data_IF_275419108205
#
_entry.id   IF_275419108205
#
_cell.length_a   1.000
_cell.length_b   1.000
_cell.length_c   1.000
_cell.angle_alpha   90.00
_cell.angle_beta   90.00
_cell.angle_gamma   90.00
#
_symmetry.space_group_name_H-M   'P 1'
#
loop_
_entity.id
_entity.type
_entity.pdbx_description
1 polymer ?
#
# COMPACT_ATOMS: atom_id res chain seq x y z
N UNK A 1 -6.31 21.87 22.68
CA UNK A 1 -6.36 20.74 22.00
C UNK A 1 -5.57 20.02 21.74
N UNK A 2 -4.22 20.49 21.20
CA UNK A 2 -3.17 20.01 21.02
C UNK A 2 -2.40 19.01 22.24
N UNK A 3 -2.52 19.29 23.18
CA UNK A 3 -2.58 18.76 24.81
C UNK A 3 -2.66 17.64 24.82
N UNK A 4 -4.35 17.67 24.72
CA UNK A 4 -5.22 16.72 24.96
C UNK A 4 -4.79 15.44 24.00
N UNK A 5 -5.14 16.03 22.37
CA UNK A 5 -4.40 15.04 21.45
C UNK A 5 -2.87 14.37 21.55
N UNK A 6 -2.42 14.60 22.21
CA UNK A 6 -0.56 14.00 22.69
C UNK A 6 -1.14 13.04 23.61
N UNK A 7 -1.78 13.34 24.82
CA UNK A 7 -2.12 12.74 25.90
C UNK A 7 -2.66 11.83 25.85
N UNK A 8 -3.51 11.69 24.81
CA UNK A 8 -4.70 10.49 24.30
C UNK A 8 -3.73 9.35 23.45
N UNK A 9 -2.79 9.93 22.46
CA UNK A 9 -2.27 9.52 21.85
C UNK A 9 -0.74 8.50 22.80
N UNK A 10 -0.35 9.30 23.63
CA UNK A 10 0.58 8.24 24.83
C UNK A 10 -0.22 7.11 25.75
N UNK A 11 -1.21 7.82 26.10
CA UNK A 11 -1.88 6.92 27.25
C UNK A 11 -2.47 5.87 26.32
N UNK A 12 -3.04 5.52 25.14
CA UNK A 12 -3.07 4.60 23.82
C UNK A 12 -2.06 4.13 23.54
N UNK A 13 -0.23 4.18 23.33
CA UNK A 13 0.40 3.60 23.27
C UNK A 13 0.77 3.10 24.50
N UNK A 14 0.60 3.84 26.00
CA UNK A 14 1.59 2.89 26.88
C UNK A 14 -0.16 1.28 27.44
N UNK A 15 -0.95 1.68 26.93
CA UNK A 15 -2.54 0.87 27.24
C UNK A 15 -1.88 -0.21 26.26
N UNK A 16 -1.52 -0.41 24.64
CA UNK A 16 -1.13 -1.19 23.63
C UNK A 16 0.05 -1.79 24.05
N UNK A 17 0.92 -1.14 24.89
CA UNK A 17 2.35 -1.66 25.13
C UNK A 17 2.19 -2.53 26.75
N UNK A 18 0.79 -2.65 27.38
CA UNK A 18 0.59 -2.97 28.39
C UNK A 18 1.62 -2.39 29.57
N UNK A 19 1.55 -0.82 29.49
CA UNK A 19 2.06 -0.83 30.61
C UNK A 19 1.29 -0.07 31.91
N UNK A 20 0.00 0.32 31.12
CA UNK A 20 -0.91 0.18 31.72
C UNK A 20 -2.24 -0.23 32.03
N UNK A 21 -3.25 -0.25 32.80
CA UNK A 21 -4.09 -1.07 32.77
C UNK A 21 -5.66 -0.09 31.60
N UNK A 22 -6.45 -0.90 31.45
CA UNK A 22 -8.29 -0.46 30.50
C UNK A 22 -8.48 0.31 31.27
N UNK A 23 -8.58 1.51 30.90
CA UNK A 23 -9.77 1.96 31.41
C UNK A 23 -11.31 1.35 31.69
N UNK A 24 -11.03 1.09 32.89
CA UNK A 24 -12.56 0.42 33.49
C UNK A 24 -13.62 1.35 33.81
N UNK A 25 -13.50 2.67 33.40
CA UNK A 25 -14.87 3.92 33.89
C UNK A 25 -16.01 3.66 32.77
N UNK A 26 -16.88 4.34 32.80
CA UNK A 26 -18.36 4.73 31.67
C UNK A 26 -17.59 5.71 30.92
N UNK A 27 -17.10 5.50 29.88
CA UNK A 27 -16.83 6.80 29.25
C UNK A 27 -17.91 7.58 29.20
N UNK A 28 -18.25 8.77 28.99
CA UNK A 28 -19.76 9.95 28.97
C UNK A 28 -20.10 9.67 27.67
N UNK A 29 -20.92 9.29 26.99
CA UNK A 29 -21.98 9.38 26.08
C UNK A 29 -22.07 10.83 25.63
N UNK A 30 -21.48 11.57 24.49
CA UNK A 30 -21.67 12.39 24.42
C UNK A 30 -23.02 12.81 24.25
N UNK A 31 -23.72 13.76 24.78
CA UNK A 31 -25.25 13.95 24.47
C UNK A 31 -25.27 14.82 23.57
N UNK A 32 -25.52 13.93 22.22
CA UNK A 32 -26.17 14.43 21.10
C UNK A 32 -27.35 15.35 21.23
N UNK A 33 -27.35 16.73 21.02
CA UNK A 33 -28.50 17.27 20.80
C UNK A 33 -29.52 16.50 20.17
N UNK A 34 -30.74 16.37 20.87
CA UNK A 34 -31.72 15.42 20.58
C UNK A 34 -32.32 16.12 19.43
N UNK A 35 -32.15 15.76 18.30
CA UNK A 35 -32.98 15.97 17.05
C UNK A 35 -34.29 15.78 16.97
N UNK A 36 -35.02 16.64 16.48
CA UNK A 36 -36.60 16.50 16.04
C UNK A 36 -36.93 14.90 14.95
N UNK A 37 -37.63 14.27 15.70
CA UNK A 37 -37.63 13.10 14.50
C UNK A 37 -38.56 13.73 13.38
N UNK A 38 -37.35 13.48 12.22
CA UNK A 38 -38.12 13.14 10.73
C UNK A 38 -38.62 13.00 10.31
N UNK A 39 -40.29 13.28 9.98
CA UNK A 39 -41.21 12.18 9.47
C UNK A 39 -40.57 11.98 8.09
N UNK A 40 -40.50 10.52 8.07
CA UNK A 40 -40.27 10.18 6.84
C UNK A 40 -42.12 9.37 5.71
N UNK A 41 -42.35 9.28 5.25
CA UNK A 41 -43.52 9.24 4.32
C UNK A 41 -42.48 8.16 3.31
N UNK A 42 -43.52 7.00 3.28
CA UNK A 42 -43.13 5.88 2.15
C UNK A 42 -44.45 5.52 1.57
N UNK A 43 -44.18 5.08 0.04
CA UNK A 43 -45.19 4.64 -0.60
C UNK A 43 -45.72 3.22 -0.27
N UNK A 44 -46.94 2.89 -0.09
CA UNK A 44 -47.38 1.57 0.53
C UNK A 44 -47.09 0.58 -1.01
N UNK A 45 -46.97 1.10 -1.80
CA UNK A 45 -46.20 -0.47 -2.76
C UNK A 45 -44.62 -0.57 -2.63
N UNK A 46 -44.03 0.27 -2.35
CA UNK A 46 -42.21 0.16 -2.29
C UNK A 46 -42.36 -0.89 -0.58
N UNK A 47 -43.16 -0.45 0.50
CA UNK A 47 -43.24 -1.21 1.72
C UNK A 47 -43.39 -2.52 1.08
N UNK A 48 -44.45 -2.91 0.36
CA UNK A 48 -44.97 -4.18 -0.16
C UNK A 48 -43.68 -5.09 -1.00
N UNK A 49 -42.82 -4.44 -2.21
CA UNK A 49 -41.94 -4.97 -2.90
C UNK A 49 -40.97 -4.97 -2.20
N UNK A 50 -40.49 -4.32 -0.86
CA UNK A 50 -39.51 -4.97 0.33
C UNK A 50 -39.74 -5.89 0.97
N UNK A 51 -41.14 -6.09 1.39
CA UNK A 51 -41.94 -7.21 1.90
C UNK A 51 -41.27 -8.82 1.33
N UNK A 52 -41.70 -8.19 -0.24
CA UNK A 52 -41.40 -9.55 -0.99
C UNK A 52 -40.34 -9.97 -1.39
N UNK A 53 -38.75 -9.12 -1.30
CA UNK A 53 -37.93 -9.06 -1.33
C UNK A 53 -37.29 -9.70 -0.30
N UNK A 54 -37.56 -9.73 0.61
CA UNK A 54 -37.16 -10.19 2.04
C UNK A 54 -37.57 -11.64 2.41
N UNK A 55 -38.85 -11.96 1.53
CA UNK A 55 -39.13 -12.82 1.71
C UNK A 55 -39.14 -13.71 0.88
N UNK A 56 -38.38 -13.57 -0.09
CA UNK A 56 -37.72 -14.11 -1.64
C UNK A 56 -36.30 -14.47 -0.85
N UNK A 57 -35.50 -13.83 -0.27
CA UNK A 57 -34.22 -14.26 0.33
C UNK A 57 -33.70 -14.48 1.47
N UNK A 58 -34.88 -15.06 2.27
CA UNK A 58 -35.40 -15.81 3.62
C UNK A 58 -34.94 -14.76 4.59
N UNK A 59 -35.00 -13.36 4.45
CA UNK A 59 -34.30 -12.30 5.43
C UNK A 59 -35.34 -12.32 6.65
N UNK A 60 -34.92 -12.60 7.50
CA UNK A 60 -36.27 -12.07 8.97
C UNK A 60 -35.51 -10.79 9.86
N UNK A 61 -36.68 -10.01 9.28
CA UNK A 61 -36.59 -8.56 10.12
C UNK A 61 -37.14 -8.34 11.46
N UNK A 62 -35.88 -7.63 12.70
CA UNK A 62 -36.22 -7.83 13.59
C UNK A 62 -37.49 -6.96 14.28
N UNK A 63 -37.87 -7.86 14.76
CA UNK A 63 -39.06 -7.41 15.69
C UNK A 63 -38.71 -6.35 16.79
N UNK A 64 -39.65 -5.03 16.58
CA UNK A 64 -39.47 -4.12 17.56
C UNK A 64 -40.37 -4.63 18.58
N UNK A 65 -40.93 -5.10 20.17
CA UNK A 65 -41.25 -4.51 21.22
C UNK A 65 -42.45 -3.50 21.43
N UNK A 66 -43.86 -4.20 21.30
CA UNK A 66 -44.49 -2.45 21.63
C UNK A 66 -44.71 -1.85 23.06
N UNK A 67 -43.71 -2.56 23.89
CA UNK A 67 -43.29 -1.49 25.50
C UNK A 67 -42.39 -0.59 24.66
N UNK A 68 -43.47 0.41 25.04
CA UNK A 68 -42.92 1.96 25.25
C UNK A 68 -41.98 2.13 26.23
N UNK A 69 -41.27 1.36 26.84
CA UNK A 69 -40.53 1.85 28.23
C UNK A 69 -39.09 1.60 28.25
N UNK A 70 -38.74 1.10 27.25
CA UNK A 70 -36.94 0.73 26.90
C UNK A 70 -36.62 1.78 26.64
N UNK A 71 -35.35 2.75 28.16
CA UNK A 71 -34.60 3.51 27.36
C UNK A 71 -33.41 3.70 27.12
N UNK A 72 -33.26 2.43 26.32
CA UNK A 72 -31.84 1.98 25.56
C UNK A 72 -32.60 1.76 24.12
N UNK A 73 -31.90 2.21 23.08
CA UNK A 73 -32.10 2.10 21.77
C UNK A 73 -32.20 0.43 21.08
N UNK A 74 -33.20 0.21 20.48
CA UNK A 74 -32.97 -1.27 19.63
C UNK A 74 -32.32 -1.29 18.82
N UNK A 75 -31.32 -2.10 18.24
CA UNK A 75 -30.60 -2.13 16.54
C UNK A 75 -31.58 -2.72 15.81
N UNK A 76 -32.10 -2.08 14.92
CA UNK A 76 -32.69 -2.91 14.13
C UNK A 76 -32.18 -3.46 12.90
N UNK A 77 -30.75 -3.38 12.78
CA UNK A 77 -29.96 -3.90 11.77
C UNK A 77 -29.41 -5.69 12.23
N UNK A 78 -29.54 -6.42 11.53
CA UNK A 78 -29.44 -7.98 11.17
C UNK A 78 -27.66 -7.95 10.75
N UNK A 79 -27.47 -8.25 12.13
CA UNK A 79 -25.47 -8.86 11.83
C UNK A 79 -25.38 -10.02 11.06
N UNK A 80 -25.71 -9.96 9.42
CA UNK A 80 -25.00 -10.94 8.62
C UNK A 80 -23.65 -11.31 9.41
N UNK A 81 -23.65 -12.59 9.70
CA UNK A 81 -22.56 -13.39 9.36
C UNK A 81 -22.23 -14.07 7.93
N UNK A 82 -22.19 -12.56 7.41
CA UNK A 82 -21.24 -13.54 5.98
C UNK A 82 -20.35 -14.00 6.75
N UNK A 83 -20.23 -15.40 6.75
CA UNK A 83 -18.74 -16.13 6.24
C UNK A 83 -18.71 -15.33 5.39
N UNK A 84 -17.63 -14.30 5.14
CA UNK A 84 -16.87 -13.52 4.27
C UNK A 84 -15.91 -14.86 3.94
N UNK A 85 -15.78 -15.45 2.90
CA UNK A 85 -15.36 -16.24 2.77
C UNK A 85 -13.72 -16.09 3.07
N UNK A 86 -13.54 -16.51 4.31
CA UNK A 86 -12.27 -17.09 4.90
C UNK A 86 -11.12 -17.31 4.45
N UNK A 87 -11.41 -17.90 2.57
CA UNK A 87 -10.56 -17.88 2.29
C UNK A 87 -9.24 -16.78 1.40
N UNK A 88 -9.75 -15.98 2.05
CA UNK A 88 -8.83 -14.85 2.32
C UNK A 88 -7.78 -15.76 4.05
N UNK A 89 -7.34 -16.74 3.27
CA UNK A 89 -6.16 -17.39 3.88
C UNK A 89 -5.42 -16.30 4.32
N UNK A 90 -5.50 -16.34 5.89
CA UNK A 90 -4.13 -15.04 5.84
C UNK A 90 -2.72 -15.82 5.65
N UNK A 91 -2.70 -14.98 3.91
CA UNK A 91 -1.27 -15.40 3.61
C UNK A 91 -0.51 -15.46 4.78
N UNK A 92 0.41 -16.46 4.63
CA UNK A 92 1.47 -16.12 5.76
C UNK A 92 2.49 -15.21 5.08
N UNK A 93 2.46 -14.03 5.95
CA UNK A 93 2.95 -13.05 5.57
C UNK A 93 4.04 -13.33 4.33
N UNK A 94 3.92 -12.87 3.34
CA UNK A 94 4.45 -13.18 2.01
C UNK A 94 5.59 -12.02 1.79
N UNK A 95 7.04 -12.67 1.98
CA UNK A 95 8.63 -11.91 1.54
C UNK A 95 7.62 -11.31 -0.08
N UNK A 96 8.08 -10.14 0.02
CA UNK A 96 7.99 -10.16 -1.62
C UNK A 96 8.91 -10.52 -2.46
N UNK A 97 8.46 -11.67 -3.65
CA UNK A 97 9.35 -12.37 -4.40
C UNK A 97 10.08 -11.18 -5.00
N UNK A 98 11.29 -12.43 -4.97
CA UNK A 98 12.69 -12.00 -5.86
C UNK A 98 13.39 -12.92 -6.74
N UNK A 99 14.03 -12.28 -7.76
CA UNK A 99 14.62 -13.21 -8.57
C UNK A 99 15.56 -12.37 -9.41
N UNK A 100 16.58 -13.19 -10.13
CA UNK A 100 17.66 -12.12 -10.61
C UNK A 100 17.06 -12.17 -12.35
N UNK A 101 18.10 -11.23 -13.12
CA UNK A 101 17.04 -11.41 -14.36
C UNK A 101 17.24 -12.40 -15.10
N UNK A 102 15.79 -12.01 -15.84
CA UNK A 102 15.54 -13.27 -16.66
C UNK A 102 15.54 -13.16 -18.25
N UNK A 103 15.83 -13.68 -19.26
CA UNK A 103 14.98 -13.77 -20.58
C UNK A 103 13.99 -14.15 -20.47
N UNK A 104 13.47 -12.84 -21.80
CA UNK A 104 12.03 -12.42 -21.63
C UNK A 104 11.49 -13.08 -20.26
N UNK A 105 11.64 -11.62 -19.32
CA UNK A 105 10.51 -10.91 -18.74
C UNK A 105 10.84 -9.59 -18.24
N UNK A 106 10.23 -9.23 -18.22
CA UNK A 106 10.07 -7.54 -17.99
C UNK A 106 10.06 -7.15 -16.67
N UNK A 107 10.58 -6.39 -15.86
CA UNK A 107 10.82 -6.40 -14.56
C UNK A 107 9.91 -4.99 -14.32
N UNK A 108 9.64 -4.04 -14.96
CA UNK A 108 9.13 -2.94 -14.85
C UNK A 108 7.56 -2.58 -15.59
N UNK A 109 6.91 -3.86 -16.20
CA UNK A 109 5.61 -4.51 -16.32
C UNK A 109 5.52 -6.12 -15.28
N UNK A 110 6.37 -6.54 -15.04
CA UNK A 110 6.39 -7.74 -13.87
C UNK A 110 5.62 -9.01 -14.99
N UNK A 111 5.27 -9.15 -16.31
CA UNK A 111 5.40 -10.06 -17.28
C UNK A 111 6.31 -10.21 -17.93
N UNK A 112 6.32 -11.67 -19.13
CA UNK A 112 6.90 -12.02 -20.09
C UNK A 112 6.92 -11.24 -21.01
N UNK A 113 7.81 -11.42 -21.96
CA UNK A 113 7.58 -10.36 -23.43
C UNK A 113 7.17 -11.25 -24.44
N UNK A 114 6.12 -11.13 -24.98
CA UNK A 114 5.67 -11.92 -26.22
C UNK A 114 6.19 -11.34 -27.50
N UNK A 115 6.45 -10.15 -27.33
CA UNK A 115 6.27 -9.56 -28.90
C UNK A 115 7.70 -9.38 -28.69
N UNK A 116 8.23 -9.33 -30.13
CA UNK A 116 9.53 -8.74 -31.25
C UNK A 116 10.55 -9.65 -30.96
N UNK A 117 11.94 -9.12 -30.71
CA UNK A 117 13.37 -9.58 -30.87
C UNK A 117 13.61 -10.30 -29.72
N UNK A 118 13.57 -9.20 -28.11
CA UNK A 118 13.82 -10.05 -26.95
C UNK A 118 13.23 -10.88 -26.48
N UNK A 119 11.83 -11.19 -27.04
CA UNK A 119 10.82 -12.36 -26.57
C UNK A 119 12.26 -13.68 -26.56
N UNK A 120 12.95 -14.22 -27.98
CA UNK A 120 13.33 -14.93 -27.92
C UNK A 120 15.06 -14.76 -27.51
N UNK A 121 15.65 -13.70 -26.97
CA UNK A 121 16.63 -13.23 -27.33
C UNK A 121 17.63 -13.56 -25.99
N UNK A 122 18.64 -14.86 -26.08
CA UNK A 122 19.44 -14.65 -24.80
C UNK A 122 20.32 -13.51 -24.04
N UNK A 123 19.92 -13.65 -22.62
CA UNK A 123 20.84 -12.08 -22.30
C UNK A 123 22.15 -11.80 -22.21
N UNK A 124 23.23 -13.14 -22.79
CA UNK A 124 24.49 -12.90 -23.69
C UNK A 124 24.38 -11.69 -24.99
N UNK A 125 23.37 -12.50 -25.76
CA UNK A 125 23.28 -11.49 -27.54
C UNK A 125 22.88 -10.14 -27.08
N UNK A 126 21.72 -9.98 -25.73
CA UNK A 126 21.21 -8.51 -25.36
C UNK A 126 22.57 -7.81 -25.10
N UNK A 127 23.46 -8.58 -24.11
CA UNK A 127 24.75 -7.67 -23.33
C UNK A 127 25.20 -7.36 -24.29
N UNK A 128 25.75 -8.22 -25.15
CA UNK A 128 27.04 -7.67 -26.57
C UNK A 128 26.17 -6.45 -27.60
N UNK A 129 25.15 -6.76 -27.44
CA UNK A 129 24.71 -5.91 -28.53
C UNK A 129 24.43 -4.24 -27.76
N UNK A 130 24.30 -4.31 -26.49
CA UNK A 130 24.36 -2.85 -25.83
C UNK A 130 25.97 -2.74 -25.96
N UNK A 131 26.85 -3.55 -25.21
CA UNK A 131 28.12 -2.81 -25.28
C UNK A 131 28.43 -2.05 -26.67
N UNK A 132 28.44 -2.67 -28.20
CA UNK A 132 28.86 -2.65 -29.28
C UNK A 132 27.89 -1.10 -29.34
N UNK A 133 26.48 -0.91 -29.10
CA UNK A 133 25.94 0.45 -29.37
C UNK A 133 26.69 1.18 -28.38
N UNK A 134 27.06 0.67 -26.93
CA UNK A 134 28.01 2.06 -26.04
C UNK A 134 29.24 2.44 -26.42
N UNK A 135 29.38 1.82 -27.55
CA UNK A 135 31.32 1.73 -27.83
C UNK A 135 30.89 2.47 -29.22
N UNK A 136 30.00 2.37 -29.69
CA UNK A 136 29.79 3.18 -31.41
C UNK A 136 29.39 4.61 -30.58
N UNK A 137 28.34 4.65 -29.36
CA UNK A 137 28.11 6.64 -28.95
C UNK A 137 29.46 6.83 -28.36
N UNK A 138 30.07 6.15 -27.88
CA UNK A 138 31.61 6.10 -27.46
C UNK A 138 32.57 6.44 -28.52
N UNK A 139 32.83 6.12 -29.56
CA UNK A 139 33.65 6.50 -30.62
C UNK A 139 32.61 8.02 -31.85
N UNK A 140 31.49 8.34 -31.89
CA UNK A 140 31.06 8.75 -33.02
C UNK A 140 30.47 9.98 -32.70
N UNK A 141 30.00 10.21 -31.48
CA UNK A 141 28.95 10.73 -30.46
C UNK A 141 30.03 12.12 -30.25
N UNK A 142 30.17 13.27 -30.50
CA UNK A 142 31.40 14.02 -29.62
C UNK A 142 29.89 15.09 -28.34
N UNK A 143 28.85 14.92 -28.61
CA UNK A 143 27.92 15.33 -27.37
C UNK A 143 27.97 14.49 -26.15
N UNK A 144 28.44 13.51 -26.50
CA UNK A 144 27.77 12.32 -25.88
C UNK A 144 29.54 12.00 -25.01
N UNK A 145 30.91 11.94 -25.40
CA UNK A 145 31.96 12.21 -24.88
C UNK A 145 32.21 13.71 -24.30
N UNK A 146 31.94 14.31 -24.37
CA UNK A 146 31.45 15.68 -23.52
C UNK A 146 31.07 15.57 -22.33
N UNK A 147 29.77 14.71 -22.39
CA UNK A 147 28.80 14.64 -21.23
C UNK A 147 29.56 13.76 -20.57
N UNK A 148 30.55 12.56 -20.77
CA UNK A 148 31.19 11.75 -19.97
C UNK A 148 32.98 12.58 -19.42
N UNK A 149 33.31 13.41 -19.87
CA UNK A 149 34.37 14.55 -19.55
C UNK A 149 33.46 14.98 -18.61
N UNK A 150 32.23 15.76 -18.37
CA UNK A 150 31.89 16.59 -17.41
C UNK A 150 31.24 15.83 -16.14
N UNK A 151 31.00 14.51 -16.73
CA UNK A 151 30.58 13.29 -15.34
C UNK A 151 31.98 13.24 -14.80
N UNK A 152 33.34 13.23 -14.83
CA UNK A 152 34.37 13.06 -14.03
C UNK A 152 34.44 14.01 -13.58
N UNK A 153 34.21 15.70 -13.71
CA UNK A 153 34.43 16.50 -12.88
C UNK A 153 33.62 16.46 -11.63
N UNK A 154 33.05 15.47 -11.33
CA UNK A 154 31.91 15.52 -10.44
C UNK A 154 32.78 14.39 -8.90
N UNK A 155 32.56 15.51 -7.91
CA UNK A 155 33.30 14.84 -6.80
C UNK A 155 32.73 13.10 -6.15
N UNK A 156 31.91 13.01 -6.61
CA UNK A 156 31.55 11.39 -6.21
C UNK A 156 32.51 10.77 -7.58
N UNK A 157 33.34 10.67 -8.51
CA UNK A 157 33.64 9.80 -9.87
C UNK A 157 34.99 9.09 -8.43
N UNK A 158 35.69 10.34 -8.08
CA UNK A 158 37.16 10.05 -7.13
C UNK A 158 36.93 8.47 -6.77
N UNK A 159 35.13 8.26 -6.11
CA UNK A 159 35.41 7.11 -5.29
C UNK A 159 34.54 5.58 -5.95
N UNK A 160 34.54 6.06 -7.52
CA UNK A 160 33.68 4.92 -8.13
C UNK A 160 34.22 3.76 -8.11
N UNK A 161 35.40 3.00 -7.98
CA UNK A 161 36.05 2.24 -7.97
C UNK A 161 35.64 1.65 -6.27
N UNK A 162 35.60 1.93 -5.30
CA UNK A 162 35.81 2.06 -3.86
C UNK A 162 33.67 1.61 -3.71
N UNK A 163 33.22 2.47 -4.89
CA UNK A 163 31.90 2.30 -4.11
C UNK A 163 30.85 1.13 -5.37
N UNK A 164 31.80 0.77 -6.09
CA UNK A 164 31.50 -0.25 -7.30
C UNK A 164 31.64 -1.65 -6.61
N UNK A 165 32.96 -1.76 -5.75
CA UNK A 165 33.35 -2.83 -5.13
C UNK A 165 32.90 -3.02 -4.03
N UNK A 166 32.48 -1.66 -2.99
CA UNK A 166 31.60 -2.41 -1.74
C UNK A 166 30.04 -2.49 -2.06
N UNK A 167 29.45 -2.24 -2.95
CA UNK A 167 28.13 -2.96 -3.71
C UNK A 167 28.39 -4.04 -4.12
N UNK A 168 29.39 -4.60 -5.06
CA UNK A 168 29.50 -6.06 -5.07
C UNK A 168 29.75 -7.22 -4.34
N UNK A 169 30.54 -6.42 -2.84
CA UNK A 169 31.16 -6.75 -1.59
C UNK A 169 29.85 -7.25 -0.69
N UNK A 170 29.01 -6.54 -0.61
CA UNK A 170 27.51 -6.54 0.46
C UNK A 170 26.56 -6.28 -0.05
N UNK A 171 25.73 -6.79 0.64
CA UNK A 171 24.05 -6.75 0.07
C UNK A 171 23.79 -5.66 0.61
N UNK A 172 24.10 -4.71 1.35
CA UNK A 172 23.50 -3.12 1.90
C UNK A 172 24.86 -2.07 2.14
N UNK A 173 24.58 -1.37 0.80
CA UNK A 173 25.64 -0.02 1.34
C UNK A 173 25.17 0.82 2.11
N UNK A 174 26.23 2.33 2.32
CA UNK A 174 25.54 3.43 2.75
C UNK A 174 26.12 4.42 2.21
N UNK A 175 25.73 5.10 0.91
CA UNK A 175 26.56 6.38 0.55
C UNK A 175 26.81 8.06 0.78
N UNK A 176 27.35 8.15 1.99
CA UNK A 176 26.88 9.98 2.17
C UNK A 176 27.92 10.75 1.61
N UNK A 177 27.41 12.12 1.01
CA UNK A 177 27.77 12.74 0.33
C UNK A 177 27.38 13.98 0.29
N UNK A 178 27.77 15.14 0.61
CA UNK A 178 27.45 16.65 0.23
C UNK A 178 26.01 16.88 -1.05
N UNK A 179 25.20 17.53 -0.47
CA UNK A 179 24.28 18.20 -1.94
C UNK A 179 24.80 18.40 -3.27
N UNK A 180 24.66 18.21 -4.43
CA UNK A 180 25.66 18.42 -5.81
C UNK A 180 26.76 17.61 -6.00
N UNK A 181 27.12 16.42 -5.34
CA UNK A 181 28.50 15.64 -4.69
C UNK A 181 28.30 14.81 -6.17
N UNK A 182 26.83 14.28 -6.74
CA UNK A 182 26.81 13.38 -8.29
C UNK A 182 25.95 12.29 -7.71
N UNK A 183 25.35 11.86 -6.24
CA UNK A 183 24.81 10.47 -6.07
C UNK A 183 23.89 9.59 -6.58
N UNK A 184 23.01 10.95 -7.31
CA UNK A 184 21.66 10.18 -7.85
C UNK A 184 21.75 10.15 -9.05
N UNK A 185 22.95 10.62 -10.10
CA UNK A 185 22.88 11.08 -11.00
C UNK A 185 24.11 10.06 -11.94
N UNK A 186 25.39 9.65 -11.20
CA UNK A 186 26.39 9.12 -11.35
C UNK A 186 26.52 7.49 -10.60
#
# INVERSE_FOLDING_TARGET
MASKSCALSLVRQLYHLQVIEAYSGVAKKKEIDKLEPYEVNIDPKLIQDIKDVLKELEIRPVEVPDDANTQEPILLTLEKNMEVDTQSRPHPGGVVPWSPPQPNWNPWTSCNIDEGPLAAMPLGVISNSLKEEYNQKLANNSTFQKMLEIRKELPVYQYQDDILDSIRNNSVVIIRGATGCGKTTQ
#
